data_IF_139931172787
#
_entry.id   IF_139931172787
#
_cell.length_a   1.000
_cell.length_b   1.000
_cell.length_c   1.000
_cell.angle_alpha   90.00
_cell.angle_beta   90.00
_cell.angle_gamma   90.00
#
_symmetry.space_group_name_H-M   'P 1'
#
loop_
_entity.id
_entity.type
_entity.pdbx_description
1 polymer ?
#
# COMPACT_ATOMS: atom_id res chain seq x y z
N UNK A 1 -25.92 43.85 12.80
CA UNK A 1 -25.17 43.36 11.67
C UNK A 1 -23.96 43.21 12.07
N UNK A 2 -23.46 41.42 12.34
CA UNK A 2 -22.06 41.40 13.10
C UNK A 2 -20.82 41.66 11.45
N UNK A 3 -19.82 42.67 12.17
CA UNK A 3 -18.54 42.80 11.51
C UNK A 3 -17.58 42.00 12.07
N UNK A 4 -18.14 40.10 11.82
CA UNK A 4 -17.32 39.70 12.18
C UNK A 4 -16.64 38.19 10.85
N UNK A 5 -17.08 38.81 10.04
CA UNK A 5 -16.52 37.66 9.03
C UNK A 5 -15.39 37.89 7.89
N UNK A 6 -14.56 39.19 7.97
CA UNK A 6 -13.32 39.65 7.52
C UNK A 6 -12.16 39.92 8.91
N UNK A 7 -11.41 38.96 9.13
CA UNK A 7 -10.55 39.22 10.28
C UNK A 7 -9.28 38.98 8.94
N UNK A 8 -8.40 40.26 9.16
CA UNK A 8 -7.66 40.19 7.60
C UNK A 8 -6.47 39.11 8.47
N UNK A 9 -5.78 38.73 7.12
CA UNK A 9 -4.52 37.45 7.17
C UNK A 9 -3.56 38.46 8.19
N UNK A 10 -3.63 38.12 9.22
CA UNK A 10 -2.06 39.03 10.27
C UNK A 10 -1.12 38.40 10.53
N UNK A 11 -1.39 36.65 9.46
CA UNK A 11 -0.33 35.60 10.21
C UNK A 11 0.12 35.15 8.99
N UNK A 12 0.24 36.19 7.55
CA UNK A 12 1.32 35.59 5.97
C UNK A 12 2.44 34.97 6.81
N UNK A 13 3.29 35.53 7.92
CA UNK A 13 4.57 34.68 8.49
C UNK A 13 4.42 33.53 9.34
N UNK A 14 3.25 33.10 10.19
CA UNK A 14 2.74 31.75 10.34
C UNK A 14 2.47 31.11 9.36
N UNK A 15 2.10 31.22 9.05
CA UNK A 15 1.47 30.32 7.58
C UNK A 15 2.78 30.04 6.64
N UNK A 16 3.58 31.28 6.36
CA UNK A 16 4.88 31.15 5.91
C UNK A 16 6.01 30.13 6.71
N UNK A 17 5.92 30.37 8.21
CA UNK A 17 6.20 29.06 8.93
C UNK A 17 5.95 27.71 9.15
N UNK A 18 4.73 27.77 8.86
CA UNK A 18 3.72 26.49 8.43
C UNK A 18 4.23 25.72 7.71
N UNK A 19 4.37 26.48 6.43
CA UNK A 19 4.50 25.95 5.12
C UNK A 19 5.80 25.43 4.90
N UNK A 20 6.90 26.30 5.74
CA UNK A 20 8.46 25.98 5.78
C UNK A 20 8.60 24.57 6.82
N UNK A 21 7.51 24.31 7.97
CA UNK A 21 7.61 22.84 8.86
C UNK A 21 7.19 22.03 7.92
N UNK A 22 6.30 21.98 6.97
CA UNK A 22 5.33 20.73 6.64
C UNK A 22 6.26 20.36 5.49
N UNK A 23 6.77 21.63 4.73
CA UNK A 23 7.96 21.35 3.78
C UNK A 23 9.30 20.36 4.39
N UNK A 24 9.98 21.04 5.58
CA UNK A 24 10.76 20.50 6.27
C UNK A 24 10.55 18.86 6.08
N UNK A 25 9.40 18.50 6.87
CA UNK A 25 8.66 17.40 7.31
C UNK A 25 8.45 16.51 6.03
N UNK A 26 8.01 17.16 4.70
CA UNK A 26 8.09 16.13 3.44
C UNK A 26 9.45 15.73 3.32
N UNK A 27 10.43 16.94 2.80
CA UNK A 27 11.87 16.80 2.32
C UNK A 27 12.33 15.58 3.42
N UNK A 28 12.08 15.85 4.65
CA UNK A 28 12.79 14.28 5.64
C UNK A 28 12.26 13.06 5.39
N UNK A 29 10.82 13.10 5.18
CA UNK A 29 9.90 12.07 4.56
C UNK A 29 10.60 11.44 3.31
N UNK A 30 10.75 12.12 2.88
CA UNK A 30 11.54 11.72 0.90
C UNK A 30 12.55 11.48 1.43
N UNK A 31 13.39 12.46 2.38
CA UNK A 31 15.12 11.48 2.45
C UNK A 31 15.22 10.35 3.20
N UNK A 32 14.13 10.02 4.15
CA UNK A 32 13.87 8.68 4.79
C UNK A 32 13.55 8.02 3.54
N UNK A 33 12.41 8.11 2.64
CA UNK A 33 12.00 7.14 1.83
C UNK A 33 13.27 6.67 0.74
N UNK A 34 14.18 7.80 0.56
CA UNK A 34 15.83 7.88 -0.29
C UNK A 34 16.39 6.76 0.26
N UNK A 35 16.48 6.87 1.98
CA UNK A 35 17.77 5.96 2.42
C UNK A 35 17.24 4.57 2.59
N UNK A 36 15.80 4.10 2.48
CA UNK A 36 15.63 2.54 2.26
C UNK A 36 15.41 2.82 0.71
N UNK A 37 16.64 1.87 0.77
CA UNK A 37 17.26 1.36 -0.56
C UNK A 37 16.81 1.58 -1.68
N UNK A 38 16.19 2.43 -2.67
CA UNK A 38 15.45 1.94 -3.50
C UNK A 38 16.92 1.53 -5.05
N UNK A 39 17.29 0.95 -4.46
CA UNK A 39 18.20 -0.06 -5.40
C UNK A 39 17.64 -1.26 -5.87
N UNK A 40 16.19 -1.45 -5.73
CA UNK A 40 15.47 -2.61 -6.15
C UNK A 40 14.80 -2.35 -7.56
N UNK A 41 14.99 -0.76 -7.57
CA UNK A 41 13.96 0.12 -8.73
C UNK A 41 14.72 0.33 -10.14
N UNK A 42 15.73 -0.50 -10.69
CA UNK A 42 15.93 -0.68 -11.83
C UNK A 42 14.87 -1.59 -12.81
N UNK A 43 13.58 -1.18 -12.61
CA UNK A 43 12.32 -1.89 -13.12
C UNK A 43 12.57 -0.89 -14.62
N UNK A 44 12.92 -1.80 -15.42
CA UNK A 44 12.66 -1.04 -16.59
C UNK A 44 11.60 -1.27 -17.49
N UNK A 45 11.01 -0.24 -17.78
CA UNK A 45 9.71 -0.47 -18.63
C UNK A 45 9.52 -1.14 -19.72
N UNK A 46 9.15 -2.44 -19.18
CA UNK A 46 9.11 -3.52 -20.22
C UNK A 46 7.59 -3.80 -20.33
N UNK A 47 6.66 -3.30 -21.46
CA UNK A 47 5.26 -3.22 -21.76
C UNK A 47 5.11 -5.26 -22.13
N UNK A 48 5.77 -5.97 -21.16
CA UNK A 48 5.56 -7.72 -21.71
C UNK A 48 4.70 -7.57 -20.98
N UNK A 49 3.36 -7.87 -21.33
CA UNK A 49 1.86 -8.95 -20.63
C UNK A 49 2.87 -10.04 -20.00
N UNK A 50 2.69 -10.13 -18.85
CA UNK A 50 2.35 -11.65 -18.31
C UNK A 50 1.89 -12.77 -19.01
N UNK A 51 2.55 -13.41 -19.09
CA UNK A 51 2.29 -15.42 -19.80
C UNK A 51 0.95 -15.61 -19.02
N UNK A 52 0.56 -16.67 -19.16
CA UNK A 52 -0.89 -17.11 -18.91
C UNK A 52 -0.01 -18.26 -17.88
N UNK A 53 0.58 -18.47 -17.88
CA UNK A 53 1.54 -19.31 -16.74
C UNK A 53 2.13 -18.08 -15.34
N UNK A 54 2.65 -17.40 -16.13
CA UNK A 54 3.14 -16.84 -14.88
C UNK A 54 1.71 -16.20 -14.20
N UNK A 55 0.84 -15.65 -15.03
CA UNK A 55 -0.80 -15.71 -14.38
C UNK A 55 -1.11 -16.78 -13.36
N UNK A 56 -1.08 -17.87 -13.93
CA UNK A 56 -1.49 -19.33 -12.89
C UNK A 56 -0.85 -19.15 -12.04
N UNK A 57 0.04 -19.37 -11.93
CA UNK A 57 1.46 -19.29 -10.87
C UNK A 57 0.98 -18.51 -9.60
N UNK A 58 0.62 -16.78 -10.16
CA UNK A 58 0.55 -15.88 -9.48
C UNK A 58 -1.04 -16.15 -8.47
N UNK A 59 -2.35 -16.62 -9.81
CA UNK A 59 -3.13 -16.86 -8.86
C UNK A 59 -3.33 -18.03 -7.88
N UNK A 60 -2.27 -19.03 -7.91
CA UNK A 60 -1.68 -20.25 -7.11
C UNK A 60 -1.59 -19.33 -5.54
N UNK A 61 -1.11 -18.52 -5.89
CA UNK A 61 0.20 -17.90 -4.62
C UNK A 61 -1.61 -16.88 -4.10
N UNK A 62 -2.08 -16.28 -4.76
CA UNK A 62 -3.15 -15.37 -4.15
C UNK A 62 -4.08 -16.70 -3.60
N UNK A 63 -4.30 -17.65 -4.03
CA UNK A 63 -5.34 -18.12 -3.27
C UNK A 63 -5.12 -19.27 -2.25
N UNK A 64 -3.80 -19.55 -2.05
CA UNK A 64 -3.06 -20.03 -1.03
C UNK A 64 -3.21 -19.18 0.53
N UNK A 65 -2.99 -18.09 0.07
CA UNK A 65 -3.37 -17.02 0.73
C UNK A 65 -5.27 -16.69 1.49
N UNK A 66 -5.99 -17.06 0.61
CA UNK A 66 -7.03 -16.58 0.59
C UNK A 66 -7.52 -17.92 1.29
N UNK A 67 -7.06 -19.05 1.42
CA UNK A 67 -7.55 -20.47 1.60
C UNK A 67 -6.99 -20.04 3.47
N UNK A 68 -5.66 -19.42 3.51
CA UNK A 68 -5.09 -18.95 4.86
C UNK A 68 -6.30 -18.43 5.61
N UNK A 69 -6.56 -17.07 5.02
CA UNK A 69 -7.75 -15.67 5.26
C UNK A 69 -8.46 -16.35 6.00
N UNK A 70 -9.56 -17.73 4.95
CA UNK A 70 -10.65 -18.38 5.07
C UNK A 70 -10.32 -19.15 6.99
N UNK A 71 -9.34 -19.55 6.47
CA UNK A 71 -9.27 -20.73 7.59
C UNK A 71 -8.72 -19.80 9.29
N UNK A 72 -8.60 -18.67 8.97
CA UNK A 72 -8.40 -18.16 10.11
C UNK A 72 -9.67 -17.37 10.07
N UNK A 73 -10.55 -16.92 9.79
CA UNK A 73 -12.08 -16.47 9.68
C UNK A 73 -12.73 -17.33 10.50
N UNK A 74 -12.39 -18.71 9.93
CA UNK A 74 -13.46 -20.21 10.92
C UNK A 74 -12.84 -19.90 11.64
N UNK A 75 -11.53 -20.35 12.26
CA UNK A 75 -11.21 -20.73 13.84
C UNK A 75 -10.68 -19.38 14.80
N UNK A 76 -10.75 -18.25 14.03
CA UNK A 76 -10.62 -16.79 15.31
C UNK A 76 -11.60 -15.70 14.89
N UNK A 77 -11.99 -14.89 15.76
CA UNK A 77 -12.56 -14.09 15.92
C UNK A 77 -11.16 -12.77 15.54
N UNK A 78 -11.92 -12.15 14.33
CA UNK A 78 -10.67 -10.87 14.02
C UNK A 78 -10.85 -9.94 15.03
N UNK A 79 -9.89 -9.34 15.26
CA UNK A 79 -9.37 -7.98 16.28
C UNK A 79 -10.28 -7.20 15.48
N UNK A 80 -10.24 -6.91 14.27
CA UNK A 80 -10.49 -5.83 13.76
C UNK A 80 -11.22 -6.61 12.29
N UNK A 81 -11.95 -6.60 11.95
CA UNK A 81 -13.05 -7.05 11.14
C UNK A 81 -12.98 -6.23 9.75
N UNK A 82 -13.01 -4.94 9.54
CA UNK A 82 -12.83 -4.22 8.86
C UNK A 82 -11.62 -3.80 8.21
N UNK A 83 -10.47 -3.89 8.50
CA UNK A 83 -9.45 -4.44 8.09
C UNK A 83 -9.31 -6.14 7.60
N UNK A 84 -9.98 -6.64 7.82
CA UNK A 84 -10.01 -8.18 7.37
C UNK A 84 -10.48 -7.57 5.77
N UNK A 85 -11.82 -7.58 5.88
CA UNK A 85 -12.25 -6.78 4.47
C UNK A 85 -11.72 -6.06 3.97
N UNK A 86 -11.37 -4.85 4.05
CA UNK A 86 -9.95 -4.19 3.39
C UNK A 86 -9.21 -5.46 2.72
N UNK A 87 -8.37 -6.14 3.20
CA UNK A 87 -7.48 -6.77 3.21
C UNK A 87 -7.43 -8.27 2.22
N UNK A 88 -8.91 -8.93 2.20
CA UNK A 88 -9.96 -9.66 1.43
C UNK A 88 -10.38 -8.68 0.25
N UNK A 89 -10.41 -7.69 -0.07
CA UNK A 89 -10.68 -6.73 -1.45
C UNK A 89 -9.24 -6.24 -2.43
N UNK A 90 -8.21 -6.55 -1.19
CA UNK A 90 -7.00 -5.98 -1.92
C UNK A 90 -6.71 -7.19 -2.56
N UNK A 91 -6.75 -8.68 -1.55
CA UNK A 91 -6.73 -9.69 -2.45
C UNK A 91 -7.39 -10.02 -3.78
N UNK A 92 -8.51 -10.01 -3.63
CA UNK A 92 -9.35 -9.90 -5.15
C UNK A 92 -8.78 -9.09 -6.04
N UNK A 93 -8.53 -7.79 -5.64
CA UNK A 93 -8.09 -6.95 -7.10
C UNK A 93 -6.55 -7.19 -7.46
N UNK A 94 -5.58 -7.58 -6.45
CA UNK A 94 -4.16 -7.74 -6.66
C UNK A 94 -4.06 -8.81 -8.60
N UNK A 95 -4.47 -9.41 -9.01
CA UNK A 95 -4.47 -10.33 -9.52
C UNK A 95 -4.32 -9.23 -11.21
N UNK A 96 -5.65 -8.40 -10.93
CA UNK A 96 -5.92 -7.24 -12.25
C UNK A 96 -5.00 -6.37 -12.04
N UNK A 97 -4.04 -5.77 -10.83
CA UNK A 97 -3.03 -5.10 -10.38
C UNK A 97 -1.92 -5.77 -10.98
N UNK A 98 -1.52 -7.19 -11.01
CA UNK A 98 -0.41 -8.33 -11.52
C UNK A 98 -0.62 -7.98 -13.29
N UNK A 99 -1.62 -8.33 -13.64
CA UNK A 99 -1.93 -8.33 -15.77
C UNK A 99 -1.48 -6.98 -16.07
N UNK A 100 -1.99 -5.62 -15.12
CA UNK A 100 -1.71 -4.33 -15.69
C UNK A 100 -0.40 -3.59 -15.23
N UNK A 101 0.48 -4.33 -14.23
CA UNK A 101 1.86 -4.15 -14.03
C UNK A 101 3.03 -3.72 -14.93
N UNK A 102 3.07 -2.53 -15.28
CA UNK A 102 3.78 -2.06 -16.55
C UNK A 102 5.88 -2.89 -16.31
N UNK A 103 6.04 -3.07 -15.18
CA UNK A 103 7.90 -3.47 -14.64
C UNK A 103 7.76 -4.77 -15.12
N UNK A 104 9.36 -5.03 -15.34
CA UNK A 104 9.96 -6.14 -15.55
C UNK A 104 9.91 -6.55 -14.07
N UNK A 105 10.36 -5.83 -13.17
CA UNK A 105 10.55 -6.76 -11.78
C UNK A 105 9.54 -6.84 -10.96
N UNK A 106 8.25 -7.22 -11.63
CA UNK A 106 6.68 -7.99 -11.28
C UNK A 106 6.66 -8.81 -10.53
N UNK A 107 7.34 -9.91 -10.66
CA UNK A 107 7.18 -10.97 -9.83
C UNK A 107 8.05 -10.68 -8.37
N UNK A 108 9.17 -10.22 -8.30
CA UNK A 108 9.60 -9.60 -6.91
C UNK A 108 8.92 -8.42 -6.00
N UNK A 109 8.17 -7.48 -6.82
CA UNK A 109 7.40 -6.83 -6.43
C UNK A 109 6.07 -7.02 -5.88
N UNK A 110 5.90 -8.14 -6.90
CA UNK A 110 4.17 -9.00 -5.77
C UNK A 110 4.44 -9.79 -4.89
N UNK A 111 5.85 -10.09 -5.17
CA UNK A 111 6.57 -11.48 -3.43
C UNK A 111 6.18 -10.45 -2.66
N UNK A 112 7.14 -9.16 -2.06
CA UNK A 112 6.83 -8.25 -1.21
C UNK A 112 5.20 -8.10 -0.53
N UNK A 113 4.62 -7.53 -1.75
CA UNK A 113 3.51 -7.17 -1.70
C UNK A 113 2.41 -8.08 -1.19
N UNK A 114 2.32 -9.59 -1.61
CA UNK A 114 1.97 -11.05 -1.23
C UNK A 114 2.17 -11.37 0.76
N UNK A 115 3.87 -11.23 0.53
CA UNK A 115 3.99 -11.36 2.06
C UNK A 115 3.82 -10.37 2.93
N UNK A 116 3.55 -9.11 2.91
CA UNK A 116 2.91 -7.68 3.64
C UNK A 116 1.99 -8.49 3.69
N UNK A 117 0.98 -8.52 2.67
CA UNK A 117 -0.87 -8.94 2.74
C UNK A 117 -0.68 -10.37 3.97
N UNK A 118 -0.36 -11.22 3.48
CA UNK A 118 -0.25 -12.54 4.36
C UNK A 118 0.12 -12.07 5.92
N UNK A 119 1.08 -11.00 6.14
CA UNK A 119 1.73 -10.57 7.46
C UNK A 119 0.70 -9.74 8.01
N UNK A 120 -0.08 -9.28 7.36
CA UNK A 120 -0.89 -7.80 8.06
C UNK A 120 -2.37 -8.89 7.86
N UNK A 121 -2.89 -9.93 7.49
CA UNK A 121 -3.72 -10.92 7.54
C UNK A 121 -3.54 -11.62 9.08
N UNK A 122 -1.88 -12.01 9.30
CA UNK A 122 -1.75 -12.52 10.42
C UNK A 122 -2.00 -12.08 11.86
N UNK A 123 -1.70 -10.39 11.55
CA UNK A 123 -1.77 -9.28 12.60
C UNK A 123 -3.04 -8.92 13.44
N UNK A 124 -4.07 -9.21 12.26
CA UNK A 124 -5.36 -9.37 12.52
C UNK A 124 -5.85 -10.04 13.41
N UNK A 125 -5.47 -11.21 13.58
CA UNK A 125 -6.22 -12.44 14.23
C UNK A 125 -5.10 -13.03 15.43
N UNK A 126 -4.02 -12.74 15.25
CA UNK A 126 -2.87 -13.17 16.31
C UNK A 126 -2.45 -12.27 17.37
N UNK A 127 -2.55 -10.85 17.04
CA UNK A 127 -1.48 -9.95 17.95
C UNK A 127 -0.47 -9.86 17.84
#
# INVERSE_FOLDING_TARGET
>A
MDKALFQPLTDMDSWRKKRNEIRKRFLSVTQIASSVNWNVHYAFFKPIAPTEEEIKRFQQKVLAIKEELLFLKKNFKPKNPQMVQALENKLNHIIEEYKRYPFSNREEFFKIRLNFLRNSIKKCFVG
#
